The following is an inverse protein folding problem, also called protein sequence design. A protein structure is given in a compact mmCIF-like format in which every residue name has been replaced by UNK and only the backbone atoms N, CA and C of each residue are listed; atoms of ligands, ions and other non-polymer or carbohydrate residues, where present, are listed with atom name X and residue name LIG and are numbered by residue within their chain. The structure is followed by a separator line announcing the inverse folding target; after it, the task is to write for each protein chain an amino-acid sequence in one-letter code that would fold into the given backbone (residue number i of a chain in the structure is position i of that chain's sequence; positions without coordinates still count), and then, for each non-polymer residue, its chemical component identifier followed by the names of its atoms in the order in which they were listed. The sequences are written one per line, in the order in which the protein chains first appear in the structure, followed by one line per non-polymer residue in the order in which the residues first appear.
data_IF_315856823452
#
_entry.id   IF_315856823452
#
_cell.length_a   1.000
_cell.length_b   1.000
_cell.length_c   1.000
_cell.angle_alpha   90.00
_cell.angle_beta   90.00
_cell.angle_gamma   90.00
#
_symmetry.space_group_name_H-M   'P 1'
#
loop_
_entity.id
_entity.type
_entity.pdbx_description
1 polymer ?
#
# COMPACT_ATOMS: atom_id res chain seq x y z
N UNK A 1 15.33 -2.57 16.29
CA UNK A 1 14.50 -2.40 15.18
C UNK A 1 13.74 -0.98 15.44
N UNK A 2 13.59 0.14 14.62
CA UNK A 2 13.15 1.55 15.54
C UNK A 2 11.86 0.81 14.66
N UNK A 3 10.98 0.45 15.57
CA UNK A 3 8.93 0.21 15.20
C UNK A 3 8.97 1.47 14.19
N UNK A 4 8.28 0.98 12.71
CA UNK A 4 7.66 1.88 12.06
C UNK A 4 6.61 2.08 12.63
N UNK A 5 5.71 3.27 13.04
CA UNK A 5 4.83 3.69 13.28
C UNK A 5 3.65 3.38 11.90
N UNK A 6 2.92 2.33 12.26
CA UNK A 6 1.93 2.06 11.11
C UNK A 6 0.53 2.13 11.65
N UNK A 7 -0.42 2.82 11.06
CA UNK A 7 -1.77 2.39 11.68
C UNK A 7 -2.68 2.17 10.50
N UNK A 8 -3.03 0.87 10.17
CA UNK A 8 -4.02 0.78 8.84
C UNK A 8 -5.30 1.25 9.41
N UNK A 9 -5.73 1.69 7.80
CA UNK A 9 -7.41 2.21 7.23
C UNK A 9 -8.49 0.94 7.43
N UNK A 10 -7.63 -0.14 6.78
CA UNK A 10 -7.94 -1.53 6.49
C UNK A 10 -6.95 -2.68 6.60
N UNK A 11 -7.77 -3.40 6.49
CA UNK A 11 -6.60 -4.70 6.12
C UNK A 11 -5.73 -4.50 5.52
N UNK A 12 -4.44 -5.07 6.15
CA UNK A 12 -3.44 -4.86 4.90
C UNK A 12 -2.72 -6.46 4.81
N UNK A 13 -2.61 -6.72 3.41
CA UNK A 13 -1.61 -7.33 2.77
C UNK A 13 -0.25 -7.40 2.93
N UNK A 14 0.38 -8.00 3.63
CA UNK A 14 1.42 -8.22 4.73
C UNK A 14 2.48 -9.23 4.04
N UNK A 15 3.37 -8.99 3.18
CA UNK A 15 4.24 -10.38 2.81
C UNK A 15 5.34 -9.91 3.55
N UNK A 16 6.09 -11.11 4.07
CA UNK A 16 7.67 -11.12 4.13
C UNK A 16 8.11 -12.06 3.73
N UNK A 17 9.16 -11.56 3.36
CA UNK A 17 10.49 -12.61 2.50
C UNK A 17 12.28 -12.42 3.27
N UNK A 18 12.78 -13.29 3.63
CA UNK A 18 14.31 -13.22 3.75
C UNK A 18 15.38 -13.10 2.29
N UNK A 19 16.29 -12.48 2.21
CA UNK A 19 16.75 -12.14 0.92
C UNK A 19 18.09 -12.21 1.23
N UNK A 20 19.12 -13.55 0.65
CA UNK A 20 20.12 -13.53 1.03
C UNK A 20 21.19 -12.44 -0.05
N UNK A 21 21.76 -11.59 0.57
CA UNK A 21 22.60 -10.47 -0.61
C UNK A 21 23.94 -10.21 -0.12
N UNK A 22 24.58 -10.01 -0.63
CA UNK A 22 26.20 -9.30 -0.87
C UNK A 22 26.11 -8.09 -1.23
N UNK A 23 26.03 -7.10 -0.21
CA UNK A 23 25.88 -5.54 -0.20
C UNK A 23 27.58 -5.31 0.35
N UNK A 24 28.22 -5.10 -0.43
CA UNK A 24 29.80 -4.09 -0.68
C UNK A 24 30.45 -5.66 -0.39
N UNK A 25 31.19 -5.51 1.44
CA UNK A 25 31.31 -6.46 1.72
C UNK A 25 30.95 -7.28 2.41
N UNK A 26 29.88 -7.30 3.00
CA UNK A 26 29.06 -8.19 3.44
C UNK A 26 28.77 -8.94 2.82
N UNK A 27 27.93 -10.02 3.33
CA UNK A 27 26.72 -11.07 3.64
C UNK A 27 25.88 -10.82 4.38
N UNK A 28 24.73 -10.59 4.05
CA UNK A 28 23.60 -10.25 4.96
C UNK A 28 22.65 -11.17 4.37
N UNK A 29 21.42 -11.47 5.35
CA UNK A 29 19.51 -11.60 4.99
C UNK A 29 19.13 -10.13 5.54
N UNK A 30 18.59 -9.57 4.47
CA UNK A 30 17.47 -9.02 4.23
C UNK A 30 16.33 -9.31 4.80
N UNK A 31 15.48 -8.73 5.71
CA UNK A 31 13.94 -9.11 5.94
C UNK A 31 13.44 -7.93 5.22
N UNK A 32 12.34 -8.54 3.89
CA UNK A 32 11.50 -7.68 3.40
C UNK A 32 10.39 -7.73 4.12
N UNK A 33 10.01 -6.57 4.53
CA UNK A 33 8.46 -6.77 4.82
C UNK A 33 7.11 -5.74 3.86
N UNK A 34 6.81 -6.16 2.81
CA UNK A 34 5.46 -5.11 2.07
C UNK A 34 4.20 -5.25 2.97
N UNK A 35 3.84 -4.14 2.99
CA UNK A 35 2.32 -3.55 3.68
C UNK A 35 1.38 -2.79 2.15
N UNK A 36 0.70 -3.58 1.80
CA UNK A 36 -0.59 -3.62 0.72
C UNK A 36 -1.74 -3.01 1.65
N UNK A 37 -1.93 -1.79 1.33
CA UNK A 37 -3.41 -1.07 1.82
C UNK A 37 -3.46 0.32 2.25
N UNK A 38 -4.30 0.80 2.30
CA UNK A 38 -4.27 2.15 2.69
C UNK A 38 -3.78 2.27 4.51
N UNK A 39 -2.88 3.01 4.73
CA UNK A 39 -2.15 2.99 6.13
C UNK A 39 -2.04 4.50 6.23
N UNK A 40 -1.77 4.69 7.06
CA UNK A 40 -0.79 5.67 7.73
C UNK A 40 0.35 5.77 7.90
N UNK A 41 1.37 5.91 7.71
CA UNK A 41 3.06 5.86 8.11
C UNK A 41 3.38 7.06 8.53
N UNK A 42 4.48 6.94 9.96
CA UNK A 42 5.58 8.01 10.13
C UNK A 42 6.65 7.36 9.74
N UNK A 43 7.05 8.59 9.46
CA UNK A 43 8.49 8.89 8.64
C UNK A 43 9.66 8.79 9.82
N UNK A 44 10.66 8.49 9.73
CA UNK A 44 11.87 8.61 10.91
C UNK A 44 12.09 10.12 11.10
N UNK A 45 11.46 11.09 10.04
CA UNK A 45 11.09 12.60 10.30
C UNK A 45 10.10 13.10 11.19
N UNK A 46 9.56 12.49 11.81
CA UNK A 46 8.41 12.27 12.09
C UNK A 46 6.83 13.01 11.58
N UNK A 47 6.99 13.00 10.11
CA UNK A 47 6.10 13.45 9.52
C UNK A 47 5.01 11.58 8.92
N UNK A 48 4.00 12.32 9.23
CA UNK A 48 2.64 11.48 9.08
C UNK A 48 2.31 11.25 7.34
N UNK A 49 2.32 10.37 6.38
CA UNK A 49 2.36 10.32 5.38
C UNK A 49 0.96 9.19 5.32
N UNK A 50 -0.19 9.66 4.58
CA UNK A 50 -1.03 8.53 3.86
C UNK A 50 -0.59 7.49 2.74
N UNK A 51 -0.61 6.48 2.77
CA UNK A 51 0.35 5.62 1.57
C UNK A 51 -0.33 4.85 1.07
N UNK A 52 -0.19 4.29 -0.24
CA UNK A 52 -1.52 3.16 -0.62
C UNK A 52 -0.72 1.80 -0.62
N UNK A 53 0.74 1.68 -0.21
CA UNK A 53 1.72 0.87 -0.11
C UNK A 53 3.26 1.33 0.66
N UNK A 54 3.66 0.51 1.64
CA UNK A 54 4.78 0.64 1.98
C UNK A 54 5.73 -1.10 2.38
N UNK A 55 7.14 -0.54 2.07
CA UNK A 55 8.32 -1.67 2.39
C UNK A 55 9.16 -1.20 2.95
N UNK A 56 9.91 -2.04 3.85
CA UNK A 56 11.40 -2.07 4.42
C UNK A 56 11.94 -3.17 4.34
N UNK A 57 13.12 -3.10 3.79
CA UNK A 57 14.03 -3.79 4.11
C UNK A 57 15.03 -4.01 4.81
N UNK A 58 15.49 -4.52 6.22
CA UNK A 58 16.02 -4.51 7.66
C UNK A 58 17.17 -5.71 6.97
N UNK A 59 18.43 -5.04 6.95
CA UNK A 59 19.89 -5.55 6.48
C UNK A 59 20.39 -6.01 7.42
N UNK A 60 19.90 -5.69 8.44
CA UNK A 60 20.34 -5.72 10.17
C UNK A 60 21.68 -4.59 10.38
N UNK A 61 21.94 -4.32 11.95
CA UNK A 61 22.83 -2.81 12.33
C UNK A 61 23.60 -2.03 11.76
N UNK A 62 24.47 -2.95 11.05
CA UNK A 62 25.33 -2.45 10.51
C UNK A 62 24.81 -1.68 9.03
N UNK A 63 24.35 -2.01 8.13
CA UNK A 63 23.57 -1.82 7.29
C UNK A 63 22.48 -1.29 6.43
N UNK A 64 21.61 -1.19 8.09
CA UNK A 64 20.24 -0.53 8.61
C UNK A 64 18.97 -0.64 7.54
N UNK A 65 17.89 0.08 7.77
CA UNK A 65 16.47 -0.63 7.46
C UNK A 65 16.38 0.85 6.24
N UNK A 66 15.92 -0.12 5.24
CA UNK A 66 15.38 0.82 3.76
C UNK A 66 13.94 1.01 4.01
N UNK A 67 13.42 2.30 3.76
CA UNK A 67 11.80 2.32 4.13
C UNK A 67 11.40 3.13 2.68
N UNK A 68 10.50 2.54 2.01
CA UNK A 68 9.94 2.77 0.49
C UNK A 68 8.97 2.69 0.68
N UNK A 69 7.89 3.99 -0.17
CA UNK A 69 6.32 4.15 0.14
C UNK A 69 5.65 4.99 -0.94
N UNK A 70 4.73 4.20 -1.20
CA UNK A 70 3.42 4.92 -2.58
C UNK A 70 2.65 6.10 -1.72
N UNK A 71 2.75 7.37 -1.98
CA UNK A 71 1.90 8.02 -1.03
C UNK A 71 0.50 8.48 -1.89
N UNK A 72 -0.23 8.29 -0.78
CA UNK A 72 -1.77 8.14 -1.54
C UNK A 72 -2.25 9.20 -2.48
N UNK A 73 -2.65 9.24 -3.20
CA UNK A 73 -2.82 10.36 -4.02
C UNK A 73 -4.56 10.78 -3.88
N UNK A 74 -4.86 11.68 -3.19
CA UNK A 74 -6.33 12.31 -3.22
C UNK A 74 -6.54 12.88 -4.78
N UNK A 75 -6.77 11.77 -5.80
CA UNK A 75 -7.65 12.04 -7.33
C UNK A 75 -8.68 12.30 -6.96
N UNK A 76 -8.72 14.31 -7.12
CA UNK A 76 -9.94 14.92 -7.52
C UNK A 76 -10.37 14.13 -9.22
N UNK A 77 -11.18 12.94 -9.02
CA UNK A 77 -11.70 12.48 -10.22
C UNK A 77 -12.71 13.83 -10.71
N UNK A 78 -12.71 14.39 -11.86
CA UNK A 78 -12.87 15.38 -12.92
C UNK A 78 -14.60 15.12 -12.44
N UNK A 79 -15.55 15.93 -12.61
CA UNK A 79 -16.92 15.73 -12.70
C UNK A 79 -17.47 14.85 -14.27
N UNK A 80 -16.80 15.24 -15.54
CA UNK A 80 -16.87 14.54 -16.46
C UNK A 80 -16.64 12.64 -16.50
N UNK A 81 -15.57 12.70 -15.67
CA UNK A 81 -15.34 10.79 -15.33
C UNK A 81 -16.00 10.34 -14.37
N UNK A 82 -16.58 11.52 -13.17
CA UNK A 82 -17.56 10.94 -11.92
C UNK A 82 -18.53 11.14 -12.90
N UNK A 83 -19.04 11.50 -14.10
CA UNK A 83 -20.51 11.04 -14.66
C UNK A 83 -20.62 9.89 -15.66
N UNK A 84 -19.22 9.37 -15.88
CA UNK A 84 -18.89 8.29 -17.03
C UNK A 84 -19.11 7.62 -16.23
N UNK A 85 -18.09 7.25 -14.75
CA UNK A 85 -18.40 5.99 -13.81
C UNK A 85 -19.77 6.24 -13.00
N UNK A 86 -20.48 7.47 -12.50
CA UNK A 86 -22.18 6.47 -12.33
C UNK A 86 -22.61 6.23 -13.60
N UNK A 87 -22.63 6.51 -15.05
CA UNK A 87 -23.64 5.51 -15.95
C UNK A 87 -22.89 4.08 -16.01
N UNK A 88 -21.69 3.97 -15.56
CA UNK A 88 -21.40 2.28 -15.22
C UNK A 88 -21.85 1.84 -14.81
N UNK A 89 -21.59 2.45 -13.47
CA UNK A 89 -22.00 1.98 -12.29
C UNK A 89 -24.09 1.43 -12.26
N UNK A 90 -24.66 2.67 -13.16
CA UNK A 90 -26.03 2.14 -12.88
C UNK A 90 -26.10 1.03 -14.29
N UNK A 91 -25.61 0.53 -15.22
CA UNK A 91 -25.35 -0.18 -16.04
C UNK A 91 -25.14 -1.83 -15.73
N UNK A 92 -23.99 -1.94 -14.66
CA UNK A 92 -23.61 -3.00 -14.22
C UNK A 92 -25.03 -3.14 -12.90
N UNK A 93 -25.69 -2.26 -12.51
CA UNK A 93 -26.69 -2.29 -11.09
C UNK A 93 -27.69 -2.81 -11.75
N UNK A 94 -28.15 -2.03 -13.26
CA UNK A 94 -29.64 -3.18 -13.71
C UNK A 94 -29.63 -3.90 -14.77
N UNK A 95 -28.11 -4.27 -15.00
CA UNK A 95 -27.53 -5.84 -15.45
C UNK A 95 -28.08 -6.99 -14.01
N UNK A 96 -27.43 -6.64 -13.22
CA UNK A 96 -27.68 -7.01 -12.23
C UNK A 96 -28.80 -7.34 -11.30
N UNK A 97 -29.92 -6.28 -11.70
CA UNK A 97 -30.99 -6.81 -11.42
C UNK A 97 -31.66 -7.61 -12.25
N UNK A 98 -31.82 -7.31 -13.60
CA UNK A 98 -32.09 -7.90 -14.42
C UNK A 98 -31.46 -9.52 -14.47
N UNK A 99 -30.23 -10.21 -14.38
CA UNK A 99 -29.70 -11.66 -13.95
C UNK A 99 -30.39 -11.88 -13.05
N UNK A 100 -30.67 -11.45 -11.82
CA UNK A 100 -31.54 -11.81 -10.86
C UNK A 100 -32.70 -11.54 -11.02
N UNK A 101 -33.79 -11.44 -11.90
CA UNK A 101 -34.97 -11.41 -11.80
C UNK A 101 -35.85 -10.63 -11.16
N UNK A 102 -34.99 -9.28 -10.50
CA UNK A 102 -35.64 -8.46 -9.56
C UNK A 102 -36.42 -7.40 -10.43
N UNK A 103 -35.84 -7.05 -12.03
CA UNK A 103 -35.72 -5.88 -12.71
C UNK A 103 -37.28 -6.27 -13.54
#
# INVERSE_FOLDING_TARGET
MHDLNIEPLEELEITTKVIHEKIGRYEVDTIMTRRKGLHWLTEMSGERVLVDESATMDSGEKLGTTLCFTPHKDIEVSEEERAANRELIKKAAIKAMIDRGIW
#
